data_IF_154740666920
#
_entry.id   IF_154740666920
#
_cell.length_a   1.000
_cell.length_b   1.000
_cell.length_c   1.000
_cell.angle_alpha   90.00
_cell.angle_beta   90.00
_cell.angle_gamma   90.00
#
_symmetry.space_group_name_H-M   'P 1'
#
loop_
_entity.id
_entity.type
_entity.pdbx_description
1 polymer ?
#
# COMPACT_ATOMS: atom_id res chain seq x y z
N UNK A 1 20.82 3.95 3.30
CA UNK A 1 20.66 2.95 2.36
C UNK A 1 20.25 1.34 3.52
N UNK A 2 18.83 2.06 3.55
CA UNK A 2 17.90 1.25 4.66
C UNK A 2 16.99 0.20 4.04
N UNK A 3 16.87 0.45 2.47
CA UNK A 3 15.51 -0.09 1.82
C UNK A 3 15.34 -1.24 1.55
N UNK A 4 16.02 -2.58 1.78
CA UNK A 4 15.95 -3.81 1.61
C UNK A 4 15.32 -4.49 3.53
N UNK A 5 16.16 -3.85 4.64
CA UNK A 5 15.38 -4.03 5.75
C UNK A 5 13.63 -3.82 5.84
N UNK A 6 13.68 -2.70 5.41
CA UNK A 6 12.58 -1.86 5.49
C UNK A 6 11.65 -2.86 4.46
N UNK A 7 12.18 -3.24 3.59
CA UNK A 7 11.06 -4.01 2.35
C UNK A 7 10.31 -5.53 2.99
N UNK A 8 10.96 -5.90 3.60
CA UNK A 8 11.30 -6.97 4.37
C UNK A 8 10.33 -7.02 5.88
N UNK A 9 10.61 -6.54 6.16
CA UNK A 9 9.86 -5.92 7.51
C UNK A 9 8.48 -5.03 7.28
N UNK A 10 8.30 -4.58 5.88
CA UNK A 10 6.95 -4.45 5.42
C UNK A 10 6.18 -5.30 4.80
N UNK A 11 6.68 -5.94 4.00
CA UNK A 11 6.26 -7.33 3.40
C UNK A 11 5.62 -8.38 4.94
N UNK A 12 6.60 -8.82 6.06
CA UNK A 12 6.43 -9.50 7.10
C UNK A 12 5.08 -8.67 7.61
N UNK A 13 5.32 -7.52 7.66
CA UNK A 13 4.24 -6.59 8.21
C UNK A 13 2.52 -6.80 7.68
N UNK A 14 2.63 -6.67 6.80
CA UNK A 14 1.54 -7.40 5.10
C UNK A 14 0.91 -8.79 5.36
N UNK A 15 2.16 -9.37 6.06
CA UNK A 15 1.77 -10.92 6.21
C UNK A 15 0.98 -11.11 7.26
N UNK A 16 1.13 -10.49 8.34
CA UNK A 16 0.94 -10.92 9.77
C UNK A 16 -0.06 -9.54 10.31
N UNK A 17 -0.26 -8.27 9.67
CA UNK A 17 -1.49 -7.33 9.22
C UNK A 17 -2.00 -7.22 7.98
N UNK A 18 -3.73 -7.62 8.62
CA UNK A 18 -4.71 -7.57 7.26
C UNK A 18 -4.58 -6.28 6.96
N UNK A 19 -4.11 -5.15 7.25
CA UNK A 19 -4.23 -3.93 6.47
C UNK A 19 -2.68 -3.40 7.63
N UNK A 20 -2.55 -2.28 6.29
CA UNK A 20 -1.79 -0.72 6.36
C UNK A 20 -2.58 0.32 6.13
N UNK A 21 -1.41 1.33 7.54
CA UNK A 21 -2.13 2.72 6.65
C UNK A 21 -1.06 3.09 5.94
N UNK A 22 -1.75 3.77 5.02
CA UNK A 22 -0.80 4.65 3.86
C UNK A 22 -1.36 5.91 3.49
N UNK A 23 -0.28 6.58 2.99
CA UNK A 23 -0.07 7.95 1.92
C UNK A 23 0.17 7.95 1.17
N UNK A 24 -0.44 8.16 0.12
CA UNK A 24 -0.33 8.74 -1.40
C UNK A 24 1.01 9.77 -1.70
N UNK A 25 1.76 9.19 -2.61
CA UNK A 25 3.25 10.04 -2.48
C UNK A 25 2.53 11.53 -3.32
N UNK A 26 3.30 12.73 -2.55
CA UNK A 26 2.65 13.99 -3.75
C UNK A 26 1.25 13.97 -3.41
N UNK A 27 0.44 13.71 -2.69
CA UNK A 27 -0.67 14.07 -2.73
C UNK A 27 -0.95 14.45 -0.63
N UNK A 28 -2.18 14.55 -0.65
CA UNK A 28 -2.68 14.51 1.08
C UNK A 28 -3.52 13.68 1.22
N UNK A 29 -3.68 12.95 0.13
CA UNK A 29 -4.70 11.50 0.53
C UNK A 29 -3.86 10.37 1.35
N UNK A 30 -4.67 10.09 2.68
CA UNK A 30 -4.64 8.52 3.32
C UNK A 30 -5.70 7.99 2.82
N UNK A 31 -4.88 6.37 3.19
CA UNK A 31 -5.58 5.39 3.07
C UNK A 31 -5.08 4.33 3.71
N UNK A 32 -6.66 3.19 3.62
CA UNK A 32 -5.72 2.10 4.37
C UNK A 32 -5.80 1.26 3.31
N UNK A 33 -4.56 -0.02 3.23
CA UNK A 33 -4.64 -0.69 2.25
C UNK A 33 -4.39 -2.09 2.81
N UNK A 34 -5.44 -3.17 1.99
CA UNK A 34 -5.38 -4.42 2.52
C UNK A 34 -4.76 -5.64 1.33
N UNK A 35 -3.98 -6.44 1.41
CA UNK A 35 -3.63 -7.32 0.43
C UNK A 35 -4.84 -8.51 0.51
N UNK A 36 -5.83 -9.02 -0.52
CA UNK A 36 -6.41 -9.64 -0.41
C UNK A 36 -6.92 -10.64 -1.61
N UNK A 37 -6.88 -11.81 -2.21
CA UNK A 37 -7.03 -12.37 -2.96
C UNK A 37 -6.61 -12.39 -4.08
N UNK A 38 -4.69 -11.70 -3.43
CA UNK A 38 -3.87 -11.51 -4.67
C UNK A 38 -3.75 -10.36 -5.02
N UNK A 39 -4.65 -9.31 -4.33
CA UNK A 39 -4.83 -7.98 -5.07
C UNK A 39 -4.79 -7.36 -4.40
N UNK A 40 -3.99 -5.91 -4.32
CA UNK A 40 -3.79 -5.02 -3.10
C UNK A 40 -5.15 -4.00 -3.11
N UNK A 41 -5.77 -3.73 -1.84
CA UNK A 41 -6.88 -2.93 -2.36
C UNK A 41 -6.97 -1.83 -1.52
N UNK A 42 -6.66 0.04 -1.79
CA UNK A 42 -7.19 0.80 -1.13
C UNK A 42 -8.23 1.39 -1.10
N UNK A 43 -8.61 1.63 0.58
CA UNK A 43 -9.68 2.74 0.38
C UNK A 43 -9.37 4.15 1.45
N UNK A 44 -9.22 5.15 0.31
CA UNK A 44 -9.15 6.05 0.56
C UNK A 44 -9.99 6.85 2.21
N UNK A 45 -9.30 7.67 3.05
CA UNK A 45 -10.08 8.05 3.94
C UNK A 45 -11.17 8.79 4.00
N UNK A 46 -10.87 10.01 2.71
CA UNK A 46 -11.54 11.07 2.83
C UNK A 46 -12.62 10.84 2.08
N UNK A 47 -12.54 10.20 0.52
CA UNK A 47 -13.74 10.07 -0.81
C UNK A 47 -14.48 8.30 -0.47
N UNK A 48 -13.33 7.71 0.28
CA UNK A 48 -14.52 6.68 1.09
C UNK A 48 -14.10 5.54 -0.69
N UNK A 49 -13.67 6.11 -1.58
CA UNK A 49 -13.31 5.40 -2.78
C UNK A 49 -11.89 4.45 -2.35
N UNK A 50 -12.38 3.31 -3.32
CA UNK A 50 -11.39 1.89 -3.32
C UNK A 50 -11.07 2.27 -4.86
N UNK A 51 -9.35 1.78 -4.21
CA UNK A 51 -8.41 1.86 -5.67
C UNK A 51 -8.10 0.18 -5.93
N UNK A 52 -8.59 -0.73 -6.72
CA UNK A 52 -8.08 -2.06 -6.61
C UNK A 52 -6.69 -1.91 -7.72
N UNK A 53 -5.25 -2.91 -6.96
CA UNK A 53 -4.03 -2.85 -7.56
C UNK A 53 -4.12 -4.34 -8.23
N UNK A 54 -3.28 -4.95 -8.96
CA UNK A 54 -2.99 -6.18 -9.09
C UNK A 54 -1.41 -6.29 -9.06
N UNK A 55 -0.52 -5.81 -8.94
CA UNK A 55 0.68 -6.09 -8.59
C UNK A 55 1.26 -4.86 -7.79
N UNK A 56 2.68 -4.84 -6.88
CA UNK A 56 3.22 -4.31 -6.63
C UNK A 56 4.03 -3.47 -7.02
N UNK A 57 3.89 -3.30 -8.67
CA UNK A 57 4.65 -2.26 -9.30
C UNK A 57 3.45 -1.41 -9.99
N UNK A 58 2.32 -1.80 -9.65
CA UNK A 58 1.04 -1.10 -9.75
C UNK A 58 0.87 -0.22 -8.39
N UNK A 59 1.33 -0.37 -7.31
CA UNK A 59 1.40 0.56 -6.27
C UNK A 59 2.03 1.42 -6.54
N UNK A 60 3.72 1.49 -7.16
CA UNK A 60 4.29 1.99 -6.79
C UNK A 60 4.11 3.32 -7.86
N UNK A 61 3.57 2.61 -9.48
CA UNK A 61 3.16 3.56 -10.64
C UNK A 61 1.93 4.63 -9.88
N UNK A 62 0.98 4.17 -8.80
CA UNK A 62 -0.17 5.15 -8.34
C UNK A 62 0.60 5.51 -7.31
N UNK A 63 2.20 5.45 -7.06
CA UNK A 63 2.52 6.45 -5.95
C UNK A 63 1.77 5.75 -4.27
N UNK A 64 1.42 4.88 -4.02
CA UNK A 64 0.96 3.96 -3.13
C UNK A 64 2.19 3.17 -2.12
N UNK A 65 3.07 2.75 -3.13
CA UNK A 65 4.66 2.48 -2.89
C UNK A 65 5.77 3.09 -3.17
N UNK A 66 6.83 2.89 -2.71
CA UNK A 66 8.21 3.02 -3.59
C UNK A 66 9.02 1.72 -3.20
N UNK A 67 9.58 1.68 -4.81
CA UNK A 67 10.95 0.62 -4.28
C UNK A 67 12.06 1.48 -3.32
#
# INVERSE_FOLDING_TARGET
MWTEVLQEETKEHFKNMSFAAMKQFGTDTFGIGVFRDGKYIITNRESKEQYIYESMDDLIKAKWAID
#
